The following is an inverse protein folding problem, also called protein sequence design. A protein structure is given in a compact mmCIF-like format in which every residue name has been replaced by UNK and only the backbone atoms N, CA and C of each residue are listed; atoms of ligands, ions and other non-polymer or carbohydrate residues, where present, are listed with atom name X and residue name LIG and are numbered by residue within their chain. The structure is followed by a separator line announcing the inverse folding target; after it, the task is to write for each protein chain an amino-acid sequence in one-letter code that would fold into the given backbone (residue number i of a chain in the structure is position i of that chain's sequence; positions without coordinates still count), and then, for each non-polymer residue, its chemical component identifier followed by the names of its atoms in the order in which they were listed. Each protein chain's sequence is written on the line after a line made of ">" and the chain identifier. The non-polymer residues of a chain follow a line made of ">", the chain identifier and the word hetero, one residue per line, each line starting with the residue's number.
data_IF_956818883929
#
_entry.id   IF_956818883929
#
_cell.length_a   1.000
_cell.length_b   1.000
_cell.length_c   1.000
_cell.angle_alpha   90.00
_cell.angle_beta   90.00
_cell.angle_gamma   90.00
#
_symmetry.space_group_name_H-M   'P 1'
#
loop_
_entity.id
_entity.type
_entity.pdbx_description
1 polymer ?
#
# COMPACT_ATOMS: atom_id res chain seq x y z
N UNK A 1 3.52 19.11 39.65
CA UNK A 1 4.23 17.17 39.03
C UNK A 1 3.61 16.44 38.09
N UNK A 2 3.98 17.07 36.55
CA UNK A 2 3.11 16.27 35.74
C UNK A 2 3.86 16.75 34.60
N UNK A 3 4.82 16.25 33.97
CA UNK A 3 5.73 16.02 32.55
C UNK A 3 6.40 14.56 32.51
N UNK A 4 4.97 13.87 31.69
CA UNK A 4 5.50 12.10 31.82
C UNK A 4 4.85 11.63 30.62
N UNK A 5 3.63 12.65 30.30
CA UNK A 5 2.90 11.94 29.31
C UNK A 5 2.93 12.31 27.91
N UNK A 6 3.61 13.09 27.26
CA UNK A 6 3.83 13.49 26.37
C UNK A 6 5.32 12.94 25.34
N UNK A 7 5.97 12.33 26.09
CA UNK A 7 7.30 11.48 25.69
C UNK A 7 6.47 10.07 24.37
N UNK A 8 5.93 9.24 25.81
CA UNK A 8 5.47 8.34 24.74
C UNK A 8 4.58 8.42 23.26
N UNK A 9 3.52 9.02 23.48
CA UNK A 9 2.92 9.02 22.04
C UNK A 9 3.85 9.44 21.30
N UNK A 10 5.28 10.33 21.20
CA UNK A 10 5.92 10.94 20.35
C UNK A 10 6.83 9.14 19.74
N UNK A 11 7.11 8.82 20.46
CA UNK A 11 7.91 7.89 20.21
C UNK A 11 6.59 6.29 19.49
N UNK A 12 5.71 6.47 19.93
CA UNK A 12 5.06 5.28 19.16
C UNK A 12 4.62 5.95 17.85
N UNK A 13 4.01 6.98 17.64
CA UNK A 13 4.02 7.63 16.67
C UNK A 13 4.80 7.91 15.63
N UNK A 14 6.16 7.95 16.08
CA UNK A 14 7.50 7.87 15.02
C UNK A 14 7.46 6.42 15.00
N UNK A 15 7.34 5.62 14.94
CA UNK A 15 7.40 3.66 14.97
C UNK A 15 6.47 3.27 14.03
N UNK A 16 5.08 3.61 14.15
CA UNK A 16 4.24 3.38 13.65
C UNK A 16 4.01 4.20 11.91
N UNK A 17 4.46 5.69 12.03
CA UNK A 17 4.60 6.36 11.11
C UNK A 17 5.97 5.54 9.81
N UNK A 18 6.53 5.12 10.32
CA UNK A 18 8.40 4.28 9.84
C UNK A 18 7.60 2.70 9.10
N UNK A 19 6.71 2.19 9.89
CA UNK A 19 6.30 0.94 9.52
C UNK A 19 5.08 0.76 8.05
N UNK A 20 4.10 2.13 8.41
CA UNK A 20 3.15 2.33 7.89
C UNK A 20 3.97 2.62 6.26
N UNK A 21 5.15 3.56 6.47
CA UNK A 21 6.18 4.11 4.78
C UNK A 21 6.72 2.89 4.72
N UNK A 22 6.55 1.84 5.45
CA UNK A 22 7.87 0.69 5.00
C UNK A 22 7.39 0.00 4.09
N UNK A 23 5.89 -0.14 5.17
CA UNK A 23 4.46 -1.34 4.26
C UNK A 23 4.32 -0.75 2.65
N UNK A 24 4.00 0.96 2.79
CA UNK A 24 3.47 1.18 0.95
C UNK A 24 4.91 1.14 0.68
N UNK A 25 6.13 0.84 0.72
CA UNK A 25 7.39 0.81 -0.22
C UNK A 25 7.30 -0.73 -0.59
N UNK A 26 7.30 -0.95 0.53
CA UNK A 26 7.36 -3.14 0.53
C UNK A 26 5.94 -3.40 -0.67
N UNK A 27 4.96 -2.77 -0.75
CA UNK A 27 4.03 -3.03 -1.57
C UNK A 27 4.10 -2.55 -3.00
N UNK A 28 4.69 -1.38 -2.89
CA UNK A 28 5.11 -0.73 -4.05
C UNK A 28 6.31 -1.25 -4.96
N UNK A 29 7.28 -1.71 -4.55
CA UNK A 29 8.20 -2.92 -5.21
C UNK A 29 7.93 -4.16 -5.10
N UNK A 30 6.52 -5.03 -4.90
CA UNK A 30 6.16 -5.89 -4.67
C UNK A 30 5.30 -5.83 -6.03
N UNK A 31 5.00 -4.71 -6.06
CA UNK A 31 3.64 -4.57 -7.52
C UNK A 31 4.86 -3.96 -8.66
N UNK A 32 5.48 -2.96 -8.43
CA UNK A 32 6.69 -3.06 -9.51
C UNK A 32 7.52 -4.29 -9.82
N UNK A 33 7.45 -5.28 -9.60
CA UNK A 33 7.90 -6.34 -9.63
C UNK A 33 7.37 -7.40 -10.58
N UNK A 34 6.09 -7.58 -10.04
CA UNK A 34 4.53 -8.15 -10.51
C UNK A 34 4.54 -7.82 -11.86
N UNK A 35 4.51 -6.45 -12.04
CA UNK A 35 3.40 -5.37 -12.67
C UNK A 35 2.15 -5.33 -12.35
N UNK A 36 1.05 -6.30 -12.33
CA UNK A 36 -0.34 -6.40 -11.48
C UNK A 36 -0.47 -7.22 -10.33
N UNK A 37 -1.08 -6.93 -9.71
CA UNK A 37 -1.15 -7.72 -8.41
C UNK A 37 -2.47 -7.27 -7.92
N UNK A 38 -3.34 -8.02 -7.09
CA UNK A 38 -4.74 -7.82 -6.30
C UNK A 38 -4.02 -8.04 -4.95
N UNK A 39 -5.36 -7.20 -3.83
CA UNK A 39 -4.74 -7.10 -2.60
C UNK A 39 -4.39 -8.48 -1.89
N UNK A 40 -5.16 -9.46 -2.34
CA UNK A 40 -5.20 -10.73 -1.73
C UNK A 40 -3.81 -11.25 -1.94
N UNK A 41 -3.23 -11.27 -3.45
CA UNK A 41 -1.99 -11.70 -3.53
C UNK A 41 -0.53 -10.64 -2.70
N UNK A 42 -1.31 -9.73 -2.69
CA UNK A 42 -0.08 -8.46 -1.86
C UNK A 42 0.09 -8.80 -0.50
N UNK A 43 -1.26 -9.36 0.05
CA UNK A 43 -1.81 -9.78 1.62
C UNK A 43 -0.59 -10.98 1.84
N UNK A 44 -0.98 -12.13 0.74
CA UNK A 44 -0.05 -13.20 1.18
C UNK A 44 1.00 -13.01 0.70
N UNK A 45 1.89 -12.20 -0.22
CA UNK A 45 3.01 -12.42 -0.75
C UNK A 45 3.50 -11.45 0.88
N UNK A 46 3.32 -10.35 1.27
CA UNK A 46 4.13 -9.70 2.25
C UNK A 46 3.45 -10.15 3.62
N UNK A 47 2.86 -11.13 3.73
CA UNK A 47 2.05 -11.33 4.97
C UNK A 47 1.82 -10.15 5.67
N UNK A 48 0.61 -9.42 5.10
CA UNK A 48 0.34 -8.07 5.46
C UNK A 48 -1.10 -8.87 5.83
N UNK A 49 -1.86 -8.24 6.35
CA UNK A 49 -3.55 -7.98 6.73
C UNK A 49 -4.32 -7.07 5.74
N UNK A 50 -5.31 -7.99 5.01
CA UNK A 50 -6.02 -7.69 3.62
C UNK A 50 -6.41 -5.53 4.33
N UNK A 51 -6.72 -5.69 5.41
CA UNK A 51 -7.34 -4.93 5.89
C UNK A 51 -6.36 -3.55 5.40
N UNK A 52 -5.38 -3.86 6.21
CA UNK A 52 -3.80 -2.93 6.19
C UNK A 52 -3.55 -2.48 4.76
N UNK A 53 -3.16 -3.68 3.61
CA UNK A 53 -3.22 -3.48 2.35
C UNK A 53 -4.41 -2.71 1.60
N UNK A 54 -5.41 -2.85 1.83
CA UNK A 54 -6.70 -1.78 1.32
C UNK A 54 -6.21 -0.58 1.97
N UNK A 55 -6.05 -0.07 2.94
CA UNK A 55 -5.96 1.46 3.76
C UNK A 55 -4.75 1.69 3.10
N UNK A 56 -3.53 0.73 3.18
CA UNK A 56 -2.50 1.44 2.30
C UNK A 56 -2.19 1.79 0.47
N UNK A 57 -3.19 0.65 0.13
CA UNK A 57 -3.11 1.07 -1.19
C UNK A 57 -4.43 2.18 -1.75
N UNK A 58 -4.73 2.72 -0.54
CA UNK A 58 -6.05 4.02 -1.06
C UNK A 58 -4.90 5.47 -0.99
N UNK A 59 -4.29 4.71 0.29
CA UNK A 59 -2.90 6.02 0.62
C UNK A 59 -1.68 6.38 -0.78
N UNK A 60 -1.79 4.96 -1.15
CA UNK A 60 -0.60 5.08 -2.58
C UNK A 60 -1.12 5.20 -3.99
N UNK A 61 -2.59 5.05 -3.89
CA UNK A 61 -3.75 5.95 -4.95
C UNK A 61 -3.59 7.35 -4.96
N UNK A 62 -3.76 7.83 -4.11
CA UNK A 62 -3.86 9.36 -3.05
C UNK A 62 -2.64 10.16 -3.16
N UNK A 63 -1.58 9.75 -3.50
CA UNK A 63 -0.12 9.60 -3.27
C UNK A 63 0.22 9.43 -5.08
N UNK A 64 -0.03 8.86 -6.25
CA UNK A 64 -0.24 8.58 -7.48
C UNK A 64 0.76 7.40 -7.60
N UNK A 65 1.11 6.81 -6.87
CA UNK A 65 2.32 5.50 -7.14
C UNK A 65 1.85 4.57 -7.59
N UNK A 66 0.26 4.27 -6.82
CA UNK A 66 -0.68 3.56 -7.62
C UNK A 66 -1.79 3.83 -8.14
N UNK A 67 -1.99 2.78 -9.14
CA UNK A 67 -3.20 3.17 -9.77
C UNK A 67 -4.13 1.69 -9.51
N UNK A 68 -5.74 2.20 -10.24
CA UNK A 68 -6.52 0.62 -10.29
C UNK A 68 -6.47 0.18 -11.65
N UNK A 69 -5.55 -1.08 -12.06
CA UNK A 69 -6.07 -1.30 -13.03
C UNK A 69 -7.27 -2.63 -13.22
N UNK A 70 -7.25 -3.25 -14.37
CA UNK A 70 -8.11 -4.26 -14.73
C UNK A 70 -8.74 -5.28 -13.80
N UNK A 71 -10.11 -5.43 -13.97
CA UNK A 71 -10.58 -6.85 -12.74
C UNK A 71 -9.76 -7.91 -13.55
N UNK A 72 -9.27 -8.51 -12.26
CA UNK A 72 -8.79 -10.05 -12.69
C UNK A 72 -9.28 -11.19 -11.40
N UNK A 73 -8.78 -12.05 -12.10
CA UNK A 73 -9.44 -13.33 -11.09
C UNK A 73 -8.37 -13.36 -10.46
N UNK A 74 -8.30 -12.71 -9.19
CA UNK A 74 -7.14 -13.41 -8.31
C UNK A 74 -7.22 -15.29 -7.97
N UNK A 75 -5.34 -14.84 -7.98
CA UNK A 75 -5.09 -16.31 -8.04
C UNK A 75 -4.97 -17.35 -6.83
N UNK A 76 -5.72 -16.41 -5.27
CA UNK A 76 -5.44 -16.95 -4.22
C UNK A 76 -6.48 -17.40 -3.67
N UNK A 77 -8.25 -16.52 -4.02
CA UNK A 77 -9.31 -17.11 -3.81
C UNK A 77 -10.35 -16.91 -5.17
N UNK A 78 -9.63 -17.08 -5.95
CA UNK A 78 -10.57 -17.50 -7.57
C UNK A 78 -11.78 -16.23 -8.02
N UNK A 79 -11.62 -15.26 -7.04
CA UNK A 79 -12.66 -14.51 -7.07
C UNK A 79 -12.03 -12.81 -7.85
N UNK A 80 -13.31 -12.66 -8.72
CA UNK A 80 -12.92 -11.29 -9.68
C UNK A 80 -12.51 -9.93 -9.23
N UNK A 81 -11.61 -9.72 -9.08
CA UNK A 81 -11.62 -8.39 -8.10
C UNK A 81 -10.32 -7.46 -8.33
N UNK A 82 -10.63 -6.22 -8.43
CA UNK A 82 -9.80 -5.25 -8.86
C UNK A 82 -8.37 -4.78 -8.24
N UNK A 83 -7.58 -5.14 -9.77
CA UNK A 83 -6.28 -5.31 -9.38
C UNK A 83 -5.59 -3.92 -9.51
N UNK A 84 -4.02 -4.01 -8.68
CA UNK A 84 -3.28 -2.23 -8.78
C UNK A 84 -2.00 -2.35 -9.38
N UNK A 85 -1.65 -1.92 -9.95
CA UNK A 85 -0.29 -1.82 -10.82
C UNK A 85 0.37 -0.17 -10.38
N UNK A 86 1.69 -0.63 -11.11
CA UNK A 86 2.37 1.09 -10.70
C UNK A 86 1.67 2.34 -11.91
N UNK A 87 1.28 3.47 -10.90
CA UNK A 87 0.95 4.58 -11.78
C UNK A 87 2.14 4.36 -13.00
N UNK A 88 1.94 4.33 -14.40
CA UNK A 88 2.83 5.28 -15.19
C UNK A 88 3.43 6.20 -14.75
N UNK A 89 4.97 6.25 -14.47
CA UNK A 89 4.77 7.92 -14.17
C UNK A 89 4.08 8.93 -15.82
N UNK A 90 3.79 9.72 -14.73
CA UNK A 90 2.96 10.69 -15.31
C UNK A 90 3.45 11.63 -16.24
N UNK A 91 3.23 10.69 -16.96
CA UNK A 91 4.50 11.89 -18.83
C UNK A 91 3.59 12.86 -18.59
N UNK A 92 3.70 14.26 -17.28
CA UNK A 92 3.42 15.46 -17.58
C UNK A 92 2.72 16.22 -19.06
N UNK A 93 1.72 15.53 -19.05
CA UNK A 93 0.84 16.23 -20.07
C UNK A 93 0.58 17.42 -19.56
N UNK A 94 1.39 18.57 -19.26
CA UNK A 94 0.80 20.16 -19.84
C UNK A 94 0.36 20.10 -20.95
N UNK A 95 -0.74 20.17 -21.50
CA UNK A 95 -1.38 20.90 -22.76
C UNK A 95 -2.48 21.97 -22.01
#
# INVERSE_FOLDING_TARGET
>A
MTVTETSMDAFRRGRTTSTAKLQCDRIADYVARVGTATIAEIALALRIEKSSVSARRSELIAAKRLELAEERKCNATGRWVQSVRMAPAQVRLFQ
#
